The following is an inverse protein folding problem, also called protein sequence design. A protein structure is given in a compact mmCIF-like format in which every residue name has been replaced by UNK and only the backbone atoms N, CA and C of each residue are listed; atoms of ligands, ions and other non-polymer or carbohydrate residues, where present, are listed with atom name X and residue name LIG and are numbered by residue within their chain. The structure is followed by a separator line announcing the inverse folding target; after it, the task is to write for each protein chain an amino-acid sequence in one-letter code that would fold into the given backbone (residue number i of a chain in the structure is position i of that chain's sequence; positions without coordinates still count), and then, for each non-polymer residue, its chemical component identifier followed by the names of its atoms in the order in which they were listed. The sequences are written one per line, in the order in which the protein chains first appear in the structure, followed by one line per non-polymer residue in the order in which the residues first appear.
data_IF_601382414383
#
_entry.id   IF_601382414383
#
_cell.length_a   1.000
_cell.length_b   1.000
_cell.length_c   1.000
_cell.angle_alpha   90.00
_cell.angle_beta   90.00
_cell.angle_gamma   90.00
#
_symmetry.space_group_name_H-M   'P 1'
#
loop_
_entity.id
_entity.type
_entity.pdbx_description
1 polymer ?
#
# COMPACT_ATOMS: atom_id res chain seq x y z
N UNK A 1 23.93 18.25 14.73
CA UNK A 1 23.34 18.87 13.12
C UNK A 1 23.40 18.05 12.44
N UNK A 2 22.11 17.05 12.00
CA UNK A 2 21.92 16.28 11.16
C UNK A 2 21.50 16.86 9.87
N UNK A 3 22.35 16.66 8.56
CA UNK A 3 22.17 17.14 7.18
C UNK A 3 21.21 15.97 6.84
N UNK A 4 19.69 16.01 6.49
CA UNK A 4 18.48 15.41 5.59
C UNK A 4 19.61 15.95 4.49
N UNK A 5 20.35 14.88 3.60
CA UNK A 5 20.63 14.82 2.46
C UNK A 5 19.52 13.81 1.86
N UNK A 6 18.90 14.44 0.88
CA UNK A 6 18.55 13.76 -0.35
C UNK A 6 17.44 12.69 -0.22
N UNK A 7 16.50 12.54 0.48
CA UNK A 7 15.71 11.10 0.39
C UNK A 7 14.90 10.90 -1.38
N UNK A 8 16.01 10.59 -2.32
CA UNK A 8 15.25 9.75 -3.62
C UNK A 8 14.15 8.83 -3.29
N UNK A 9 13.09 10.14 -3.37
CA UNK A 9 11.54 8.73 -3.82
C UNK A 9 11.49 8.38 -5.05
N UNK A 10 11.76 7.38 -5.56
CA UNK A 10 11.73 6.60 -6.98
C UNK A 10 10.07 6.80 -7.10
N UNK A 11 9.82 7.64 -7.97
CA UNK A 11 8.46 7.81 -8.73
C UNK A 11 8.03 6.27 -9.50
N UNK A 12 7.32 5.60 -8.34
CA UNK A 12 6.31 4.36 -9.38
C UNK A 12 5.45 3.41 -8.16
N UNK A 13 4.52 4.65 -8.65
CA UNK A 13 3.29 4.26 -8.34
C UNK A 13 2.31 3.66 -9.42
N UNK A 14 2.58 2.37 -10.11
CA UNK A 14 1.94 1.70 -11.46
C UNK A 14 1.23 1.17 -10.54
N UNK A 15 -0.24 1.59 -10.66
CA UNK A 15 -1.47 1.19 -11.05
C UNK A 15 -1.72 0.64 -11.91
N UNK A 16 -1.61 -0.63 -12.59
CA UNK A 16 -2.07 -1.32 -13.06
C UNK A 16 -3.67 -2.17 -13.01
N UNK A 17 -4.47 -0.94 -13.10
CA UNK A 17 -5.78 -1.53 -13.59
C UNK A 17 -5.97 -1.82 -14.79
N UNK A 18 -6.15 -3.64 -15.15
CA UNK A 18 -6.76 -3.58 -16.74
C UNK A 18 -8.04 -3.72 -16.67
N UNK A 19 -8.50 -2.25 -17.37
CA UNK A 19 -9.90 -1.88 -17.36
C UNK A 19 -10.29 -2.30 -19.01
N UNK A 20 -11.23 -3.12 -19.48
CA UNK A 20 -11.96 -3.86 -20.46
C UNK A 20 -12.67 -2.36 -20.68
N UNK A 21 -12.55 -1.50 -21.84
CA UNK A 21 -13.17 -0.73 -22.30
C UNK A 21 -14.72 0.06 -22.15
N UNK A 22 -14.98 1.09 -21.32
CA UNK A 22 -15.84 1.69 -21.65
C UNK A 22 -15.76 3.23 -21.07
N UNK A 23 -16.50 4.14 -21.80
CA UNK A 23 -16.38 5.34 -21.20
C UNK A 23 -16.12 5.58 -19.96
N UNK A 24 -15.22 6.34 -19.57
CA UNK A 24 -14.46 7.05 -18.02
C UNK A 24 -15.69 7.96 -17.71
N UNK A 25 -16.85 7.55 -17.04
CA UNK A 25 -17.80 8.35 -16.44
C UNK A 25 -16.89 8.73 -15.21
N UNK A 26 -16.79 10.08 -14.70
CA UNK A 26 -16.07 10.35 -13.50
C UNK A 26 -17.02 10.26 -12.11
N UNK A 27 -17.26 9.04 -11.82
CA UNK A 27 -18.85 8.91 -10.98
C UNK A 27 -18.40 9.09 -9.65
N UNK A 28 -17.16 9.86 -9.60
CA UNK A 28 -16.74 10.36 -8.28
C UNK A 28 -16.97 12.17 -8.00
N UNK A 29 -17.82 12.57 -8.78
CA UNK A 29 -18.55 13.95 -8.92
C UNK A 29 -20.20 13.82 -9.77
N UNK A 30 -20.85 14.93 -9.31
CA UNK A 30 -22.00 14.67 -9.92
C UNK A 30 -22.19 15.98 -10.86
N UNK A 31 -22.97 15.83 -11.75
CA UNK A 31 -23.27 17.24 -13.10
C UNK A 31 -23.15 18.55 -12.68
N UNK A 32 -22.69 19.23 -11.65
CA UNK A 32 -22.45 20.14 -11.15
C UNK A 32 -20.98 20.40 -10.43
N UNK A 33 -19.96 19.34 -10.39
CA UNK A 33 -18.63 19.25 -10.71
C UNK A 33 -18.47 19.25 -8.88
N UNK A 34 -19.68 18.90 -7.98
CA UNK A 34 -19.09 18.33 -6.78
C UNK A 34 -18.99 16.92 -6.64
N UNK A 35 -17.88 17.17 -5.45
CA UNK A 35 -17.09 15.47 -4.61
C UNK A 35 -18.36 14.71 -4.64
N UNK A 36 -18.62 13.52 -4.77
CA UNK A 36 -19.67 12.72 -4.13
C UNK A 36 -19.49 11.25 -3.60
N UNK A 37 -19.71 10.77 -3.05
CA UNK A 37 -19.31 9.26 -2.85
C UNK A 37 -20.45 8.52 -3.27
N UNK A 38 -20.28 7.45 -4.53
CA UNK A 38 -21.06 6.55 -5.18
C UNK A 38 -22.14 6.07 -4.67
N UNK A 39 -23.27 6.06 -4.99
CA UNK A 39 -24.13 5.17 -4.38
C UNK A 39 -23.98 3.39 -4.68
N UNK A 40 -23.46 2.28 -4.16
CA UNK A 40 -23.53 1.39 -4.04
C UNK A 40 -24.30 0.22 -3.66
N UNK A 41 -25.95 1.00 -3.15
CA UNK A 41 -26.66 0.29 -2.68
C UNK A 41 -27.20 -1.13 -3.29
N UNK A 42 -27.56 -0.72 -4.72
CA UNK A 42 -28.00 -1.72 -5.28
C UNK A 42 -26.94 -2.71 -6.54
N UNK A 43 -25.69 -2.81 -5.97
CA UNK A 43 -24.38 -3.87 -5.94
C UNK A 43 -24.67 -5.18 -5.55
N UNK A 44 -24.82 -6.20 -6.33
CA UNK A 44 -24.00 -7.38 -5.21
C UNK A 44 -22.88 -7.59 -4.97
N UNK A 45 -23.04 -8.21 -3.86
CA UNK A 45 -21.48 -8.34 -3.41
C UNK A 45 -20.69 -9.23 -3.81
N UNK A 46 -19.35 -8.98 -4.35
CA UNK A 46 -18.25 -9.76 -5.17
C UNK A 46 -17.36 -9.71 -4.37
N UNK A 47 -16.43 -10.55 -4.76
CA UNK A 47 -15.13 -10.82 -4.23
C UNK A 47 -14.41 -10.19 -4.81
N UNK A 48 -13.60 -9.57 -4.42
CA UNK A 48 -12.42 -8.72 -4.87
C UNK A 48 -10.96 -8.91 -4.48
N UNK A 49 -10.15 -9.09 -4.93
CA UNK A 49 -8.58 -8.98 -4.22
C UNK A 49 -8.01 -7.95 -5.07
N UNK A 50 -7.28 -7.27 -3.83
CA UNK A 50 -6.10 -6.20 -3.98
C UNK A 50 -4.55 -6.75 -3.75
N UNK A 51 -3.78 -6.36 -4.24
CA UNK A 51 -2.05 -6.24 -4.54
C UNK A 51 -1.69 -5.19 -4.82
N UNK A 52 -1.04 -4.36 -3.72
CA UNK A 52 0.23 -4.12 -3.29
C UNK A 52 1.14 -3.98 -2.90
N UNK A 53 2.01 -3.43 -3.63
CA UNK A 53 3.97 -3.60 -3.63
C UNK A 53 4.23 -2.37 -2.98
N UNK A 54 5.34 -1.96 -2.38
CA UNK A 54 6.27 -0.93 -1.90
C UNK A 54 7.60 -1.04 -1.52
N UNK A 55 8.75 -0.86 -2.09
CA UNK A 55 10.05 -1.25 -1.69
C UNK A 55 10.61 0.23 -1.05
N UNK A 56 11.25 -0.30 -0.36
CA UNK A 56 12.87 0.75 0.46
C UNK A 56 14.02 0.34 -0.07
N UNK A 57 14.70 1.27 -0.09
CA UNK A 57 16.28 0.76 -0.39
C UNK A 57 17.12 1.31 0.63
N UNK A 58 18.08 0.51 1.23
CA UNK A 58 18.53 1.04 2.91
C UNK A 58 20.13 0.80 2.49
N UNK A 59 20.97 1.47 3.42
CA UNK A 59 22.30 0.58 3.08
C UNK A 59 22.85 -0.69 3.67
N UNK A 60 23.31 -1.15 2.73
CA UNK A 60 24.01 -2.81 3.10
C UNK A 60 23.93 -2.83 4.66
N UNK A 61 24.80 -2.36 5.50
CA UNK A 61 24.81 -2.32 6.70
C UNK A 61 23.13 -2.49 7.22
N UNK A 62 22.46 -1.33 7.15
CA UNK A 62 21.00 -1.44 7.48
C UNK A 62 20.31 -2.74 7.14
N UNK A 63 20.30 -3.33 6.19
CA UNK A 63 19.83 -4.35 5.73
C UNK A 63 20.63 -5.95 6.05
N UNK A 64 21.84 -5.71 6.44
CA UNK A 64 22.20 -6.64 6.51
C UNK A 64 21.83 -7.01 8.31
N UNK A 65 21.70 -6.03 8.72
CA UNK A 65 20.99 -6.25 10.93
C UNK A 65 19.91 -6.61 10.49
N UNK A 66 19.23 -5.82 9.39
CA UNK A 66 17.51 -6.41 9.53
C UNK A 66 17.16 -7.65 9.25
N UNK A 67 17.89 -8.58 7.82
CA UNK A 67 18.23 -9.92 7.59
C UNK A 67 18.53 -10.73 8.31
N UNK A 68 19.28 -9.99 9.41
CA UNK A 68 19.72 -11.09 10.24
C UNK A 68 19.60 -11.36 11.71
N UNK A 69 18.30 -10.08 12.05
CA UNK A 69 17.97 -9.75 13.03
C UNK A 69 18.62 -9.23 14.14
N UNK A 70 19.46 -8.82 13.58
CA UNK A 70 20.49 -7.76 14.81
C UNK A 70 20.30 -6.46 14.76
N UNK A 71 18.62 -6.19 15.24
CA UNK A 71 18.33 -4.77 15.40
C UNK A 71 17.86 -4.53 16.43
N UNK A 72 19.05 -3.63 17.66
CA UNK A 72 18.00 -3.41 19.06
C UNK A 72 16.58 -3.37 18.94
N UNK A 73 15.94 -3.04 18.09
CA UNK A 73 14.94 -2.75 18.53
C UNK A 73 13.85 -4.20 17.98
N UNK A 74 14.16 -5.38 17.79
CA UNK A 74 13.82 -6.17 17.72
C UNK A 74 13.60 -6.79 16.25
N UNK A 75 12.55 -7.77 15.96
CA UNK A 75 12.21 -7.71 14.93
C UNK A 75 10.74 -6.62 14.10
N UNK A 76 11.86 -6.11 13.32
CA UNK A 76 11.54 -5.15 12.54
C UNK A 76 10.67 -5.28 11.01
N UNK A 77 10.81 -6.41 10.84
CA UNK A 77 9.84 -6.96 9.92
C UNK A 77 8.27 -7.31 10.42
N UNK A 78 8.72 -7.93 11.89
CA UNK A 78 6.79 -8.21 12.64
C UNK A 78 6.17 -7.03 12.53
N UNK A 79 7.00 -6.29 12.94
CA UNK A 79 6.25 -4.89 13.10
C UNK A 79 5.93 -4.39 12.17
N UNK A 80 7.08 -4.16 10.75
CA UNK A 80 6.28 -3.79 9.90
C UNK A 80 4.87 -4.26 9.07
N UNK A 81 5.14 -5.61 9.43
CA UNK A 81 3.51 -6.51 8.53
C UNK A 81 2.43 -5.88 9.65
N UNK A 82 2.77 -5.87 10.72
CA UNK A 82 1.48 -5.25 11.71
C UNK A 82 0.93 -3.90 11.13
N UNK A 83 1.62 -3.04 10.95
CA UNK A 83 1.33 -1.64 10.64
C UNK A 83 0.86 -1.46 8.96
N UNK A 84 1.40 -2.46 8.30
CA UNK A 84 0.51 -2.68 6.81
C UNK A 84 -0.68 -2.88 6.90
N UNK A 85 -0.71 -4.18 8.62
CA UNK A 85 -2.01 -4.61 8.19
C UNK A 85 -3.15 -3.61 9.15
N UNK A 86 -2.55 -3.04 9.84
CA UNK A 86 -3.52 -1.60 10.13
C UNK A 86 -3.59 -0.77 9.30
N UNK A 87 -2.70 -0.44 8.68
CA UNK A 87 -2.47 0.55 7.28
C UNK A 87 -3.96 0.55 6.39
N UNK A 88 -3.95 -1.56 5.88
CA UNK A 88 -4.87 -1.15 4.87
C UNK A 88 -6.25 -1.20 5.42
N UNK A 89 -6.86 -1.63 7.03
CA UNK A 89 -7.71 -1.50 7.51
C UNK A 89 -8.13 0.09 7.40
N UNK A 90 -7.28 0.69 7.24
CA UNK A 90 -7.43 2.28 7.38
C UNK A 90 -7.55 3.11 5.92
N UNK A 91 -8.07 2.21 4.47
CA UNK A 91 -8.10 2.70 3.98
C UNK A 91 -9.33 4.13 3.62
N UNK A 92 -10.33 2.98 4.17
CA UNK A 92 -11.75 4.33 4.23
C UNK A 92 -11.15 5.49 4.98
N UNK A 93 -10.39 5.46 6.30
CA UNK A 93 -10.09 6.76 6.44
C UNK A 93 -9.11 7.85 5.46
N UNK A 94 -8.61 7.04 4.87
CA UNK A 94 -7.20 8.04 4.45
C UNK A 94 -8.08 8.51 2.80
N UNK A 95 -8.66 7.49 1.94
CA UNK A 95 -8.87 8.03 1.03
C UNK A 95 -10.82 8.20 1.37
N UNK A 96 -10.54 9.57 0.96
CA UNK A 96 -12.13 11.08 1.22
C UNK A 96 -13.36 9.92 0.79
N UNK A 97 -13.37 9.37 -0.32
CA UNK A 97 -14.21 8.95 -1.17
C UNK A 97 -14.39 7.56 -1.24
N UNK A 98 -13.81 6.61 -0.43
CA UNK A 98 -13.53 5.60 -0.29
C UNK A 98 -14.96 5.02 0.62
N UNK A 99 -15.59 4.14 0.30
CA UNK A 99 -16.53 2.96 0.95
C UNK A 99 -15.69 2.49 2.20
N UNK A 100 -16.74 2.33 3.38
CA UNK A 100 -16.21 1.03 4.28
C UNK A 100 -15.65 -0.11 3.95
N UNK A 101 -14.73 -0.41 3.91
CA UNK A 101 -14.25 -1.83 3.30
C UNK A 101 -14.26 -3.07 4.67
N UNK A 102 -14.93 -3.84 4.18
CA UNK A 102 -15.01 -5.55 4.75
C UNK A 102 -14.39 -5.78 4.66
N UNK A 103 -12.63 -5.88 5.32
CA UNK A 103 -11.60 -6.83 4.60
C UNK A 103 -12.03 -8.04 5.03
N UNK A 104 -11.61 -9.54 4.26
CA UNK A 104 -12.03 -10.72 5.06
C UNK A 104 -10.29 -11.40 5.25
N UNK A 105 -9.67 -10.79 4.48
CA UNK A 105 -8.20 -11.01 5.00
C UNK A 105 -7.00 -10.02 4.20
N UNK A 106 -6.10 -10.15 5.47
CA UNK A 106 -5.21 -8.88 5.28
C UNK A 106 -3.70 -9.79 5.41
N UNK A 107 -2.81 -10.06 3.98
CA UNK A 107 -1.43 -10.72 4.28
C UNK A 107 -0.77 -9.53 3.99
N UNK A 108 0.74 -9.26 4.63
CA UNK A 108 1.83 -8.32 4.37
C UNK A 108 3.36 -9.51 4.44
N UNK A 109 3.69 -9.75 3.18
CA UNK A 109 4.57 -10.24 2.89
C UNK A 109 6.00 -9.15 2.49
N UNK A 110 7.19 -9.88 2.82
CA UNK A 110 8.45 -9.11 2.37
C UNK A 110 9.42 -9.89 1.50
N UNK A 111 10.01 -9.40 0.69
CA UNK A 111 11.06 -9.91 -0.25
C UNK A 111 12.22 -9.20 0.30
N UNK A 112 13.50 -9.73 0.21
CA UNK A 112 14.50 -8.98 0.36
C UNK A 112 15.61 -9.26 -0.99
N UNK A 113 16.08 -8.35 -1.40
CA UNK A 113 16.85 -7.88 -2.32
C UNK A 113 18.36 -7.41 -1.81
N UNK A 114 19.30 -8.49 -2.17
CA UNK A 114 20.24 -8.24 -1.81
C UNK A 114 21.32 -7.54 -2.56
N UNK A 115 21.25 -7.65 -3.75
CA UNK A 115 21.71 -6.78 -5.05
C UNK A 115 21.56 -5.71 -4.80
N UNK A 116 20.30 -4.79 -4.27
CA UNK A 116 19.79 -3.57 -4.25
C UNK A 116 19.89 -2.96 -2.81
N UNK A 117 20.18 -3.96 -1.96
CA UNK A 117 20.08 -3.60 -0.53
C UNK A 117 18.52 -2.90 -0.35
N UNK A 118 17.28 -3.68 -1.05
CA UNK A 118 16.18 -3.16 -0.54
C UNK A 118 15.11 -4.09 -0.08
N UNK A 119 14.35 -4.24 0.35
CA UNK A 119 13.03 -4.80 0.80
C UNK A 119 11.86 -4.32 0.39
N UNK A 120 11.15 -5.25 -0.25
CA UNK A 120 9.97 -4.74 -0.96
C UNK A 120 8.99 -5.20 -0.19
N UNK A 121 8.01 -4.44 0.45
CA UNK A 121 6.49 -5.18 1.27
C UNK A 121 5.42 -5.57 -0.26
N UNK A 122 4.37 -6.90 0.00
CA UNK A 122 3.90 -7.24 -0.38
C UNK A 122 2.85 -6.92 0.60
N UNK A 123 1.30 -6.27 -0.31
CA UNK A 123 0.09 -6.69 0.58
C UNK A 123 -0.85 -7.40 -0.15
N UNK A 124 -1.52 -8.23 -0.03
CA UNK A 124 -2.84 -8.53 -0.20
C UNK A 124 -4.09 -8.85 0.57
N UNK A 125 -5.13 -7.76 0.02
CA UNK A 125 -6.52 -7.90 0.77
C UNK A 125 -7.58 -8.45 -0.19
#
# INVERSE_FOLDING_TARGET
MFKLSSMYIPKLWVWKVKKKGKNMEYTHFDKHGNAVMVDVSEKAVTKRVAVAKGSIRMSRECFDKIKYQDMKKGDVLGVARIAGIMGAKKTSELIPLCHILNLTSVTVDFIMQEESSSITAVCET
#
